data_IF_230537592031
#
_entry.id   IF_230537592031
#
_cell.length_a   1.000
_cell.length_b   1.000
_cell.length_c   1.000
_cell.angle_alpha   90.00
_cell.angle_beta   90.00
_cell.angle_gamma   90.00
#
_symmetry.space_group_name_H-M   'P 1'
#
loop_
_entity.id
_entity.type
_entity.pdbx_description
1 polymer ?
#
# COMPACT_ATOMS: atom_id res chain seq x y z
N UNK A 1 40.39 23.96 59.21
CA UNK A 1 39.03 23.04 58.19
C UNK A 1 38.61 23.77 57.61
N UNK A 2 38.86 23.60 56.02
CA UNK A 2 38.16 24.85 55.15
C UNK A 2 37.17 23.99 54.49
N UNK A 3 36.16 25.02 54.74
CA UNK A 3 34.66 24.54 53.95
C UNK A 3 35.03 25.63 52.50
N UNK A 4 35.46 25.49 51.59
CA UNK A 4 35.39 25.02 49.98
C UNK A 4 33.81 25.54 49.65
N UNK A 5 33.54 26.60 50.02
CA UNK A 5 32.17 27.36 49.16
C UNK A 5 32.69 27.55 47.58
N UNK A 6 31.95 26.45 46.75
CA UNK A 6 32.11 26.48 45.24
C UNK A 6 30.78 27.30 45.01
N UNK A 7 30.98 28.57 44.52
CA UNK A 7 29.66 29.33 44.00
C UNK A 7 29.66 28.55 42.18
N UNK A 8 28.38 28.30 41.61
CA UNK A 8 28.01 28.41 40.52
C UNK A 8 26.76 29.17 40.30
N UNK A 9 26.93 29.90 39.51
CA UNK A 9 26.09 31.06 38.72
C UNK A 9 25.06 30.58 38.59
N UNK A 10 23.97 31.58 39.19
CA UNK A 10 22.27 31.48 38.92
C UNK A 10 21.94 31.41 37.47
N UNK A 11 21.17 30.69 36.93
CA UNK A 11 20.43 30.29 35.90
C UNK A 11 18.95 30.64 36.58
N UNK A 12 18.83 31.46 36.21
CA UNK A 12 17.14 32.01 36.69
C UNK A 12 16.38 31.31 35.50
N UNK A 13 15.49 29.84 35.80
CA UNK A 13 14.50 29.32 35.22
C UNK A 13 13.29 29.84 35.42
N UNK A 14 12.93 30.51 34.17
CA UNK A 14 11.26 30.99 34.37
C UNK A 14 10.57 30.01 34.58
N UNK A 15 9.07 30.19 35.50
CA UNK A 15 8.26 29.21 36.14
C UNK A 15 7.59 29.34 34.73
N UNK A 16 7.88 27.63 34.32
CA UNK A 16 7.09 27.34 33.40
C UNK A 16 7.68 26.74 31.83
N UNK A 17 8.49 26.35 31.89
CA UNK A 17 9.31 25.86 30.68
C UNK A 17 9.32 24.46 31.03
N UNK A 18 8.19 23.79 31.06
CA UNK A 18 8.24 21.86 30.69
C UNK A 18 9.60 21.79 29.64
N UNK A 19 10.59 21.33 30.04
CA UNK A 19 11.15 20.31 30.08
C UNK A 19 10.90 19.49 28.33
N UNK A 20 10.33 20.56 26.87
CA UNK A 20 9.93 19.86 25.87
C UNK A 20 11.33 19.18 25.31
N UNK A 21 11.58 17.46 24.99
CA UNK A 21 12.09 16.43 24.55
C UNK A 21 13.14 17.35 23.88
N UNK A 22 14.03 17.99 22.85
CA UNK A 22 14.53 18.25 22.23
C UNK A 22 14.34 17.32 20.99
N UNK A 23 14.16 15.93 21.09
CA UNK A 23 14.00 15.00 20.17
C UNK A 23 12.56 14.91 19.23
N UNK A 24 12.04 15.95 19.41
CA UNK A 24 11.33 16.13 18.19
C UNK A 24 11.72 15.77 16.91
N UNK A 25 13.03 15.38 16.56
CA UNK A 25 13.61 15.07 15.37
C UNK A 25 13.61 13.27 14.34
N UNK A 26 12.63 12.64 15.47
CA UNK A 26 12.13 11.30 14.83
C UNK A 26 10.54 11.38 14.16
N UNK A 27 10.51 12.44 14.12
CA UNK A 27 8.78 12.58 13.30
C UNK A 27 8.87 12.40 11.83
N UNK A 28 9.88 12.09 11.32
CA UNK A 28 10.12 11.96 9.71
C UNK A 28 9.85 11.05 9.00
N UNK A 29 10.01 9.60 9.95
CA UNK A 29 9.20 8.31 9.42
C UNK A 29 8.27 7.68 9.27
N UNK A 30 6.98 8.47 9.86
CA UNK A 30 5.64 8.09 9.83
C UNK A 30 5.38 8.96 8.77
N UNK A 31 5.69 10.16 8.51
CA UNK A 31 5.48 10.86 7.41
C UNK A 31 5.91 10.63 5.86
N UNK A 32 6.97 9.50 6.19
CA UNK A 32 7.80 8.91 4.76
C UNK A 32 6.83 7.83 4.35
N UNK A 33 6.35 7.04 5.23
CA UNK A 33 5.13 6.07 5.21
C UNK A 33 4.34 6.61 4.02
N UNK A 34 3.41 7.92 4.88
CA UNK A 34 2.43 8.12 3.93
C UNK A 34 3.01 8.70 2.21
N UNK A 35 3.96 9.50 2.49
CA UNK A 35 4.57 10.27 0.95
C UNK A 35 4.64 9.05 0.17
N UNK A 36 5.29 7.48 0.64
CA UNK A 36 5.75 6.84 -0.39
C UNK A 36 4.18 6.05 -0.96
N UNK A 37 2.86 6.17 -0.27
CA UNK A 37 1.75 5.88 -1.39
C UNK A 37 1.39 7.11 -2.02
N UNK A 38 1.52 8.65 -1.83
CA UNK A 38 1.47 9.26 -2.43
C UNK A 38 2.44 9.54 -3.94
N UNK A 39 3.68 8.95 -4.12
CA UNK A 39 4.35 9.39 -4.70
C UNK A 39 4.14 8.29 -6.18
N UNK A 40 3.24 7.34 -5.97
CA UNK A 40 2.82 6.39 -6.91
C UNK A 40 1.52 7.04 -7.49
N UNK A 41 0.92 6.43 -9.26
CA UNK A 41 0.09 7.35 -9.68
C UNK A 41 -1.09 5.58 -9.20
N UNK A 42 -2.24 5.90 -9.73
CA UNK A 42 -3.30 5.25 -9.34
C UNK A 42 -3.59 3.74 -10.15
N UNK A 43 -2.54 3.29 -10.94
CA UNK A 43 -2.24 1.99 -11.51
C UNK A 43 -1.39 1.61 -11.29
N UNK A 44 -0.43 1.92 -9.94
CA UNK A 44 1.09 1.06 -9.77
C UNK A 44 0.72 1.01 -8.13
N UNK A 45 1.65 0.24 -7.28
CA UNK A 45 1.58 0.20 -6.44
C UNK A 45 3.38 0.30 -5.94
N UNK A 46 3.86 0.91 -4.52
CA UNK A 46 4.92 1.02 -4.61
C UNK A 46 5.17 -0.22 -3.90
N UNK A 47 7.20 -0.35 -3.47
CA UNK A 47 7.54 -1.57 -3.03
C UNK A 47 7.07 -1.16 -1.43
N UNK A 48 6.86 -2.61 -1.10
CA UNK A 48 6.40 -2.39 0.90
C UNK A 48 7.66 -1.87 1.21
N UNK A 49 7.26 -1.14 2.34
CA UNK A 49 8.27 -0.45 2.84
C UNK A 49 9.13 -1.33 4.31
N UNK A 50 9.07 -2.04 4.30
CA UNK A 50 9.01 -3.24 5.41
C UNK A 50 10.60 -2.38 6.73
N UNK A 51 11.36 -1.92 6.26
CA UNK A 51 12.45 -0.77 6.84
C UNK A 51 11.69 0.43 7.57
N UNK A 52 10.65 0.93 7.07
CA UNK A 52 9.89 2.27 7.93
C UNK A 52 9.34 1.37 8.55
N UNK A 53 8.80 0.30 8.05
CA UNK A 53 7.44 -0.09 9.56
C UNK A 53 8.31 -0.84 10.59
N UNK A 54 9.17 -0.93 10.17
CA UNK A 54 10.16 -2.00 11.44
C UNK A 54 10.59 -0.77 12.06
N UNK A 55 11.10 0.72 11.90
CA UNK A 55 11.45 1.79 12.63
C UNK A 55 10.49 1.91 13.16
N UNK A 56 9.19 2.51 12.95
CA UNK A 56 7.93 3.05 13.87
C UNK A 56 7.71 1.83 14.42
N UNK A 57 7.88 0.42 14.72
CA UNK A 57 7.62 -0.60 15.33
C UNK A 57 8.38 -0.18 16.42
N UNK A 58 9.52 -0.03 16.36
CA UNK A 58 10.58 -0.22 16.90
C UNK A 58 10.31 1.25 18.33
N UNK A 59 9.77 2.71 17.57
CA UNK A 59 9.85 3.58 18.20
C UNK A 59 8.27 3.48 18.97
N UNK A 60 7.41 2.48 18.62
CA UNK A 60 6.15 2.36 19.20
C UNK A 60 6.53 1.87 20.31
N UNK A 61 7.42 0.82 20.69
CA UNK A 61 7.65 -0.11 21.34
C UNK A 61 8.58 0.52 23.17
N UNK A 62 9.53 1.53 22.38
CA UNK A 62 10.14 2.57 23.06
C UNK A 62 9.22 3.23 24.04
N UNK A 63 8.82 4.21 22.94
CA UNK A 63 7.41 5.31 23.55
C UNK A 63 6.35 4.24 24.52
N UNK A 64 5.98 3.48 24.14
CA UNK A 64 5.77 2.08 25.36
C UNK A 64 5.83 1.97 26.64
N UNK A 65 7.17 2.05 26.64
CA UNK A 65 8.18 1.80 27.79
C UNK A 65 8.63 3.03 28.55
N UNK A 66 8.59 4.00 28.13
CA UNK A 66 8.48 5.44 28.62
C UNK A 66 7.45 5.91 29.23
N UNK A 67 6.16 5.61 28.47
CA UNK A 67 5.11 6.07 29.25
C UNK A 67 4.70 4.92 30.56
N UNK A 68 4.92 4.17 30.27
CA UNK A 68 5.06 2.79 31.70
C UNK A 68 6.02 3.34 32.44
N UNK A 69 7.35 3.87 32.49
CA UNK A 69 7.93 4.56 33.08
C UNK A 69 7.44 5.83 33.92
N UNK A 70 7.37 6.94 32.77
CA UNK A 70 6.44 7.66 34.01
C UNK A 70 4.93 7.51 34.46
N UNK A 71 4.23 6.44 34.25
CA UNK A 71 2.78 6.25 34.95
C UNK A 71 3.71 5.54 35.65
N UNK A 72 4.63 4.84 36.07
CA UNK A 72 4.80 4.26 37.86
C UNK A 72 5.40 5.13 38.78
N UNK A 73 6.21 5.97 38.08
CA UNK A 73 6.90 7.07 38.99
C UNK A 73 6.77 8.45 39.07
N UNK A 74 5.65 8.70 38.51
CA UNK A 74 4.77 9.76 38.32
C UNK A 74 3.68 9.96 39.74
N UNK A 75 4.33 10.80 40.78
CA UNK A 75 3.98 11.13 42.20
C UNK A 75 2.99 12.75 42.07
N UNK A 76 3.97 13.24 40.75
CA UNK A 76 3.66 14.65 40.48
C UNK A 76 2.70 15.26 39.16
N UNK A 77 2.09 16.12 39.11
CA UNK A 77 0.82 16.38 38.17
C UNK A 77 1.83 16.87 36.84
N UNK A 78 3.35 17.31 37.01
CA UNK A 78 3.78 17.24 35.62
C UNK A 78 3.71 16.06 35.27
N UNK A 79 3.84 15.02 35.79
CA UNK A 79 4.08 13.42 34.77
C UNK A 79 3.04 13.20 34.36
N UNK A 80 1.64 14.08 34.72
CA UNK A 80 0.57 13.45 33.78
C UNK A 80 0.76 14.38 32.32
N UNK A 81 0.78 14.96 32.54
CA UNK A 81 1.19 15.85 31.15
C UNK A 81 2.75 15.03 29.85
N UNK A 82 3.40 14.81 30.66
CA UNK A 82 4.32 13.26 30.07
C UNK A 82 3.89 12.16 29.22
N UNK A 83 2.42 11.93 30.41
CA UNK A 83 2.10 10.42 30.02
C UNK A 83 1.01 11.01 28.57
N UNK A 84 0.31 12.16 29.02
CA UNK A 84 -0.43 12.36 27.83
C UNK A 84 0.28 13.11 26.70
N UNK A 85 1.21 13.45 26.51
CA UNK A 85 2.19 13.59 25.35
C UNK A 85 2.56 12.52 24.80
N UNK A 86 2.90 11.53 25.69
CA UNK A 86 3.39 9.84 25.16
C UNK A 86 2.32 9.28 24.48
N UNK A 87 0.81 9.53 24.99
CA UNK A 87 -0.14 8.99 24.65
C UNK A 87 -0.56 9.57 22.99
N UNK A 88 -0.35 11.04 22.89
CA UNK A 88 -0.31 11.24 21.50
C UNK A 88 0.32 11.30 20.74
N UNK A 89 1.26 10.76 20.85
CA UNK A 89 2.71 10.30 20.21
C UNK A 89 2.78 8.61 19.74
N UNK A 90 1.92 7.75 20.46
CA UNK A 90 1.79 6.80 20.35
C UNK A 90 0.48 6.54 19.19
N UNK A 91 -0.48 7.47 19.60
CA UNK A 91 -1.48 7.19 18.72
C UNK A 91 -1.24 7.71 17.26
N UNK A 92 -0.62 8.63 16.83
CA UNK A 92 -0.05 8.96 15.78
C UNK A 92 0.82 8.04 15.07
N UNK A 93 1.79 7.33 15.46
CA UNK A 93 2.56 6.59 15.07
C UNK A 93 1.57 5.30 14.99
N UNK A 94 0.92 4.70 15.65
CA UNK A 94 -0.08 3.56 15.12
C UNK A 94 -0.77 4.32 14.22
N UNK A 95 -1.51 5.14 14.41
CA UNK A 95 -2.61 5.82 13.17
C UNK A 95 -1.84 6.16 11.82
N UNK A 96 -0.53 6.41 11.91
CA UNK A 96 -0.35 6.32 9.94
C UNK A 96 0.57 5.22 9.67
N UNK A 97 0.90 4.11 10.70
CA UNK A 97 1.32 2.43 10.02
C UNK A 97 -0.06 1.68 9.70
N UNK A 98 -1.16 2.43 10.45
CA UNK A 98 -2.15 1.37 10.20
C UNK A 98 -2.94 2.00 8.81
N UNK A 99 -3.04 3.42 8.65
CA UNK A 99 -3.00 4.02 6.78
C UNK A 99 -2.23 3.77 6.08
N UNK A 100 -0.60 3.79 6.08
CA UNK A 100 -0.24 2.88 5.52
C UNK A 100 -1.02 1.84 5.00
N UNK A 101 -0.95 0.78 5.57
CA UNK A 101 -1.46 -0.65 5.69
C UNK A 101 -2.64 -0.44 4.77
N UNK A 102 -3.83 0.20 5.21
CA UNK A 102 -4.88 0.59 4.43
C UNK A 102 -4.81 1.25 3.20
N UNK A 103 -4.32 1.96 2.82
CA UNK A 103 -3.88 2.83 1.69
C UNK A 103 -2.97 1.68 0.70
N UNK A 104 -2.75 1.05 1.01
CA UNK A 104 -1.74 -0.25 0.54
C UNK A 104 -2.82 -1.00 -0.26
N UNK A 105 -3.32 -1.71 0.74
CA UNK A 105 -4.95 -2.51 0.55
C UNK A 105 -5.89 -2.09 -0.18
N UNK A 106 -5.88 -0.69 -0.67
CA UNK A 106 -6.99 0.28 -1.20
C UNK A 106 -6.16 -0.20 -2.77
N UNK A 107 -4.89 0.24 -2.66
CA UNK A 107 -4.76 0.27 -4.14
C UNK A 107 -4.64 -1.47 -4.56
N UNK A 108 -4.48 -2.41 -3.94
CA UNK A 108 -4.25 -3.66 -4.58
C UNK A 108 -5.58 -4.07 -5.09
N UNK A 109 -6.73 -3.40 -4.16
CA UNK A 109 -7.77 -3.96 -4.84
C UNK A 109 -8.19 -3.19 -5.58
N UNK A 110 -7.70 -2.02 -6.00
CA UNK A 110 -8.82 -0.94 -7.28
C UNK A 110 -7.74 -1.77 -8.03
N UNK A 111 -6.45 -2.31 -8.45
CA UNK A 111 -5.59 -2.73 -9.34
C UNK A 111 -6.34 -3.86 -9.50
N UNK A 112 -6.83 -4.81 -8.90
CA UNK A 112 -7.62 -6.32 -8.87
C UNK A 112 -8.98 -6.11 -9.36
N UNK A 113 -9.68 -4.94 -9.04
CA UNK A 113 -10.52 -4.49 -9.80
C UNK A 113 -10.74 -4.10 -10.97
N UNK A 114 -9.46 -2.94 -11.35
CA UNK A 114 -9.28 -2.79 -13.22
C UNK A 114 -8.37 -3.85 -14.04
N UNK A 115 -8.74 -5.23 -13.47
CA UNK A 115 -8.09 -6.56 -13.91
C UNK A 115 -6.10 -5.80 -14.23
N UNK A 116 -5.59 -5.25 -13.44
CA UNK A 116 -3.80 -5.23 -13.99
C UNK A 116 -2.97 -6.00 -12.77
N UNK A 117 -2.47 -6.38 -13.49
CA UNK A 117 -1.86 -7.53 -12.84
C UNK A 117 -0.45 -6.78 -11.79
N UNK A 118 -0.87 -7.63 -10.45
CA UNK A 118 0.26 -6.84 -9.43
C UNK A 118 0.67 -7.82 -9.40
N UNK A 119 2.18 -7.64 -9.24
CA UNK A 119 3.28 -7.84 -8.84
C UNK A 119 4.03 -8.13 -7.40
N UNK A 120 3.94 -9.13 -7.44
CA UNK A 120 3.82 -9.98 -5.55
C UNK A 120 5.40 -9.54 -5.12
N UNK A 121 6.20 -9.09 -6.05
CA UNK A 121 7.66 -8.66 -5.24
C UNK A 121 7.53 -7.38 -4.75
N UNK A 122 6.33 -6.72 -5.26
CA UNK A 122 6.59 -5.04 -4.17
C UNK A 122 5.39 -5.52 -2.67
N UNK A 123 4.63 -7.12 -2.26
CA UNK A 123 3.50 -7.42 -1.67
C UNK A 123 4.50 -7.60 -0.33
N UNK A 124 4.25 -7.44 0.62
CA UNK A 124 4.28 -8.42 1.67
C UNK A 124 4.22 -9.56 2.09
N UNK A 125 4.07 -10.60 2.63
CA UNK A 125 3.62 -11.62 3.25
C UNK A 125 1.79 -11.61 3.18
N UNK A 126 1.42 -10.96 4.23
CA UNK A 126 0.21 -10.43 4.59
C UNK A 126 -0.42 -10.25 3.37
N UNK A 127 0.00 -9.28 2.40
CA UNK A 127 -0.92 -8.76 1.54
C UNK A 127 -0.52 -9.41 0.09
N UNK A 128 0.25 -10.70 0.06
CA UNK A 128 0.04 -11.89 -0.61
C UNK A 128 -1.01 -12.41 -0.67
N UNK A 129 -0.84 -13.24 1.07
CA UNK A 129 -2.48 -13.78 1.45
C UNK A 129 -3.79 -13.19 0.97
N UNK A 130 -3.48 -11.57 1.28
CA UNK A 130 -5.16 -10.59 1.20
C UNK A 130 -4.73 -10.72 -0.15
N UNK A 131 -4.19 -10.45 -1.05
CA UNK A 131 -4.53 -10.49 -2.73
C UNK A 131 -4.58 -12.17 -3.37
N UNK A 132 -4.39 -13.18 -2.58
CA UNK A 132 -5.00 -14.37 -2.87
C UNK A 132 -6.28 -14.82 -2.24
N UNK A 133 -6.60 -14.03 -0.90
CA UNK A 133 -8.31 -13.96 -0.47
C UNK A 133 -8.89 -13.06 -1.80
N UNK A 134 -8.44 -12.22 -1.93
CA UNK A 134 -9.68 -11.58 -2.98
C UNK A 134 -9.61 -12.40 -4.49
N UNK A 135 -10.82 -13.29 -4.15
CA UNK A 135 -11.31 -13.61 -5.59
C UNK A 135 -11.30 -13.09 -6.15
N UNK A 136 -11.22 -13.46 -7.85
CA UNK A 136 -11.45 -12.58 -8.97
C UNK A 136 -12.81 -12.44 -8.47
N UNK A 137 -13.79 -12.02 -8.62
CA UNK A 137 -15.19 -11.55 -8.59
C UNK A 137 -14.59 -11.32 -10.43
N UNK A 138 -14.97 -13.18 -10.88
CA UNK A 138 -15.72 -12.87 -12.27
C UNK A 138 -16.26 -11.87 -12.86
N UNK A 139 -15.91 -11.55 -13.59
CA UNK A 139 -17.39 -10.94 -14.74
C UNK A 139 -17.99 -10.03 -15.04
N UNK A 140 -18.17 -9.22 -13.35
CA UNK A 140 -19.54 -8.35 -13.23
C UNK A 140 -18.82 -6.73 -13.92
N UNK A 141 -18.47 -7.14 -15.32
CA UNK A 141 -18.35 -5.64 -15.88
C UNK A 141 -19.83 -5.48 -15.99
N UNK A 142 -20.17 -4.27 -16.32
CA UNK A 142 -21.76 -3.85 -15.90
C UNK A 142 -21.86 -4.08 -17.50
N UNK A 143 -22.16 -5.03 -17.97
CA UNK A 143 -22.41 -5.08 -19.40
C UNK A 143 -23.76 -5.17 -19.17
N UNK A 144 -24.63 -3.69 -20.06
CA UNK A 144 -25.99 -3.65 -20.34
C UNK A 144 -26.31 -5.22 -21.06
N UNK A 145 -27.66 -5.82 -19.93
CA UNK A 145 -27.95 -7.02 -20.66
C UNK A 145 -28.60 -7.35 -21.34
N UNK A 146 -29.09 -6.40 -22.03
CA UNK A 146 -29.34 -6.23 -23.40
C UNK A 146 -28.30 -6.37 -24.49
N UNK A 147 -27.54 -6.20 -24.30
CA UNK A 147 -26.47 -5.94 -25.40
C UNK A 147 -26.10 -7.60 -25.98
N UNK A 148 -26.04 -7.59 -27.14
CA UNK A 148 -25.62 -9.76 -27.51
C UNK A 148 -24.19 -9.16 -27.88
N UNK A 149 -23.86 -7.92 -28.50
CA UNK A 149 -22.52 -8.04 -29.24
C UNK A 149 -21.84 -6.52 -28.95
N UNK A 150 -20.48 -6.53 -28.88
CA UNK A 150 -19.83 -5.17 -28.95
C UNK A 150 -18.88 -5.14 -30.29
N UNK A 151 -18.51 -3.95 -30.45
CA UNK A 151 -17.25 -3.83 -31.40
C UNK A 151 -16.06 -3.60 -30.47
N UNK A 152 -15.23 -4.61 -31.30
CA UNK A 152 -13.83 -4.95 -30.38
C UNK A 152 -12.51 -4.02 -31.54
N UNK A 153 -11.59 -3.75 -31.61
CA UNK A 153 -10.25 -3.25 -31.99
C UNK A 153 -9.57 -3.69 -31.36
N UNK A 154 -8.49 -4.69 -32.69
CA UNK A 154 -7.48 -4.94 -32.23
C UNK A 154 -6.10 -4.37 -31.70
N UNK A 155 -5.30 -4.37 -30.63
CA UNK A 155 -4.06 -3.42 -30.52
C UNK A 155 -2.68 -3.95 -30.80
N UNK A 156 -2.69 -5.64 -31.29
CA UNK A 156 -1.90 -5.59 -31.99
C UNK A 156 -2.22 -6.62 -33.47
N UNK A 157 -1.34 -7.43 -33.55
CA UNK A 157 -1.39 -8.39 -34.58
C UNK A 157 -1.00 -9.68 -33.82
N UNK A 158 -2.90 -10.70 -34.52
CA UNK A 158 -3.16 -12.10 -33.35
C UNK A 158 -2.74 -12.99 -34.46
N UNK A 159 -2.64 -12.57 -36.34
CA UNK A 159 -2.56 -13.80 -36.72
C UNK A 159 -4.10 -14.75 -36.77
N UNK A 160 -4.03 -15.42 -36.79
CA UNK A 160 -5.81 -16.39 -37.26
C UNK A 160 -6.32 -16.43 -35.62
N UNK A 161 -7.52 -15.71 -35.95
CA UNK A 161 -8.63 -15.86 -34.94
C UNK A 161 -9.36 -16.95 -35.06
N UNK A 162 -9.46 -18.00 -34.31
CA UNK A 162 -11.14 -19.58 -34.42
C UNK A 162 -12.26 -18.85 -33.85
N UNK A 163 -12.92 -18.34 -34.70
CA UNK A 163 -14.10 -17.97 -34.39
C UNK A 163 -15.40 -18.98 -34.69
N UNK A 164 -15.97 -20.50 -33.72
CA UNK A 164 -16.58 -21.29 -34.45
C UNK A 164 -16.08 -22.21 -34.97
N UNK A 165 -16.64 -21.88 -36.23
CA UNK A 165 -15.93 -22.49 -37.49
C UNK A 165 -15.27 -21.74 -38.66
N UNK A 166 -14.84 -20.32 -38.18
CA UNK A 166 -14.11 -19.87 -39.01
C UNK A 166 -13.09 -19.16 -38.44
N UNK A 167 -12.23 -19.47 -39.43
CA UNK A 167 -10.83 -19.04 -39.18
C UNK A 167 -10.53 -17.09 -39.61
N UNK A 168 -10.35 -16.43 -38.40
CA UNK A 168 -10.54 -14.65 -39.31
C UNK A 168 -8.86 -14.16 -38.94
N UNK A 169 -8.42 -13.64 -39.77
CA UNK A 169 -6.87 -12.91 -39.81
C UNK A 169 -7.31 -11.85 -38.87
N UNK A 170 -6.49 -11.85 -37.92
CA UNK A 170 -6.48 -10.30 -37.05
C UNK A 170 -5.33 -9.33 -37.43
N UNK A 171 -5.37 -8.85 -37.59
CA UNK A 171 -4.42 -7.43 -37.63
C UNK A 171 -4.42 -6.48 -36.85
N UNK A 172 -3.67 -5.60 -36.23
CA UNK A 172 -3.20 -4.43 -35.76
C UNK A 172 -4.60 -3.58 -36.21
N UNK A 173 -5.72 -3.07 -35.57
CA UNK A 173 -6.22 -1.97 -35.96
C UNK A 173 -7.50 -2.87 -36.52
N UNK A 174 -7.60 -3.76 -36.83
CA UNK A 174 -9.16 -4.20 -37.06
C UNK A 174 -10.31 -4.37 -36.29
N UNK A 175 -11.21 -4.02 -36.96
CA UNK A 175 -12.64 -3.75 -35.61
C UNK A 175 -13.49 -4.99 -36.26
N UNK A 176 -13.91 -5.37 -35.20
CA UNK A 176 -14.62 -6.89 -35.09
C UNK A 176 -15.84 -6.85 -34.62
N UNK A 177 -17.27 -6.74 -35.04
CA UNK A 177 -18.55 -7.18 -34.14
C UNK A 177 -18.95 -8.53 -33.78
N UNK A 178 -18.42 -8.57 -32.77
CA UNK A 178 -18.17 -9.72 -31.54
C UNK A 178 -19.52 -10.38 -30.72
N UNK A 179 -19.99 -11.59 -30.45
CA UNK A 179 -20.80 -11.65 -29.53
C UNK A 179 -20.18 -11.24 -27.88
N UNK A 180 -20.80 -11.05 -27.42
CA UNK A 180 -20.30 -10.77 -25.68
C UNK A 180 -19.65 -12.00 -24.54
N UNK A 181 -20.00 -13.24 -25.48
CA UNK A 181 -19.59 -14.09 -24.73
C UNK A 181 -18.56 -14.61 -25.20
N UNK A 182 -17.44 -14.34 -26.40
CA UNK A 182 -16.44 -14.30 -27.18
C UNK A 182 -15.05 -13.02 -26.23
N UNK A 183 -15.88 -12.52 -25.43
CA UNK A 183 -15.37 -11.24 -24.43
C UNK A 183 -14.16 -11.47 -23.48
N UNK A 184 -13.91 -12.77 -23.66
CA UNK A 184 -12.61 -13.32 -22.43
C UNK A 184 -11.39 -13.50 -23.40
N UNK A 185 -11.21 -13.40 -24.51
CA UNK A 185 -9.86 -13.52 -25.52
C UNK A 185 -8.63 -12.98 -24.55
N UNK A 186 -8.16 -13.58 -23.16
CA UNK A 186 -6.86 -13.54 -22.93
C UNK A 186 -5.90 -12.97 -23.85
N UNK A 187 -4.97 -12.20 -23.14
CA UNK A 187 -3.98 -11.53 -23.22
C UNK A 187 -3.19 -12.61 -24.68
N UNK A 188 -2.40 -12.20 -25.96
CA UNK A 188 -1.83 -12.73 -26.86
C UNK A 188 -1.33 -14.15 -26.20
N UNK A 189 -0.55 -14.37 -25.25
CA UNK A 189 0.35 -14.86 -24.61
C UNK A 189 -0.27 -16.40 -24.54
N UNK A 190 -1.88 -16.83 -24.04
CA UNK A 190 -2.64 -17.74 -23.58
C UNK A 190 -3.27 -17.98 -25.26
N UNK A 191 -3.12 -17.44 -26.04
CA UNK A 191 -3.66 -17.96 -27.41
C UNK A 191 -2.33 -19.04 -28.40
N UNK A 192 -1.15 -18.59 -28.03
CA UNK A 192 0.03 -19.14 -28.35
C UNK A 192 0.02 -20.27 -27.81
N UNK A 193 -0.45 -21.31 -27.31
CA UNK A 193 -0.63 -22.60 -26.78
C UNK A 193 -2.10 -23.63 -27.01
N UNK A 194 -2.78 -22.56 -27.77
CA UNK A 194 -3.93 -23.96 -28.63
C UNK A 194 -3.44 -23.63 -29.71
N UNK A 195 -2.45 -23.17 -30.58
CA UNK A 195 -1.87 -23.94 -31.77
C UNK A 195 -1.53 -25.15 -31.85
N UNK A 196 -2.39 -26.13 -32.60
CA UNK A 196 -2.00 -27.70 -32.71
C UNK A 196 -1.92 -26.84 -34.08
N UNK A 197 -0.61 -26.83 -35.01
CA UNK A 197 -0.25 -27.15 -36.06
C UNK A 197 -0.39 -28.41 -37.05
N UNK A 198 -1.64 -28.47 -37.86
CA UNK A 198 -1.63 -30.09 -38.46
C UNK A 198 -0.41 -29.64 -39.43
N UNK A 199 0.34 -30.36 -39.06
CA UNK A 199 1.27 -30.94 -40.06
C UNK A 199 0.58 -31.73 -41.15
N UNK A 200 0.84 -31.49 -42.28
CA UNK A 200 0.87 -32.30 -43.56
C UNK A 200 0.78 -31.47 -44.78
N UNK A 201 1.63 -31.52 -45.68
CA UNK A 201 3.05 -32.73 -46.05
C UNK A 201 4.21 -31.93 -46.89
#
# INVERSE_FOLDING_TARGET
>A
MDRSSAATSGVGGAPGTVPWPAELSTWGQEAALLQSLDSMGPDSIPAFNDSALERVGTEIGQRERERASLQRNGENGTDRWAVIFQTACLSRLRRCSQLYIAGRREQIETLVRKNVKVEKEFLSEAEQQFLNSLRPRHGNKSHNPNATKAWHQADADVGELMLEDIAVHVSKGLILRLPLSTGNLMSAEKLAHRVRLPLND
#
